data_IF_503517746833
#
_entry.id   IF_503517746833
#
_cell.length_a   1.000
_cell.length_b   1.000
_cell.length_c   1.000
_cell.angle_alpha   90.00
_cell.angle_beta   90.00
_cell.angle_gamma   90.00
#
_symmetry.space_group_name_H-M   'P 1'
#
loop_
_entity.id
_entity.type
_entity.pdbx_description
1 polymer ?
#
# COMPACT_ATOMS: atom_id res chain seq x y z
N UNK A 1 39.04 10.09 -16.32
CA UNK A 1 37.46 10.23 -17.48
C UNK A 1 36.85 11.61 -17.49
N UNK A 2 35.91 11.47 -18.72
CA UNK A 2 35.60 12.54 -19.14
C UNK A 2 34.39 13.01 -18.17
N UNK A 3 34.22 14.42 -17.78
CA UNK A 3 32.68 14.52 -16.93
C UNK A 3 31.56 14.50 -17.08
N UNK A 4 31.56 14.57 -18.54
CA UNK A 4 30.07 13.85 -18.93
C UNK A 4 29.63 12.10 -18.86
N UNK A 5 30.99 11.36 -19.32
CA UNK A 5 30.99 10.03 -18.89
C UNK A 5 30.94 10.16 -17.22
N UNK A 6 31.03 10.65 -16.74
CA UNK A 6 30.99 10.80 -15.02
C UNK A 6 29.44 11.15 -14.88
N UNK A 7 28.93 12.37 -15.11
CA UNK A 7 27.82 12.57 -15.04
C UNK A 7 26.66 11.00 -15.48
N UNK A 8 26.69 10.80 -16.49
CA UNK A 8 26.08 9.66 -17.22
C UNK A 8 26.12 8.27 -16.07
N UNK A 9 27.48 8.38 -15.50
CA UNK A 9 27.50 7.07 -14.62
C UNK A 9 26.91 7.44 -13.16
N UNK A 10 26.69 8.41 -12.71
CA UNK A 10 25.89 8.85 -11.84
C UNK A 10 24.45 9.07 -11.47
N UNK A 11 23.71 9.10 -13.12
CA UNK A 11 22.33 9.42 -13.67
C UNK A 11 21.98 7.85 -13.54
N UNK A 12 23.02 7.09 -14.20
CA UNK A 12 22.43 5.48 -14.02
C UNK A 12 22.34 4.65 -13.02
N UNK A 13 23.16 5.06 -11.89
CA UNK A 13 23.26 5.05 -10.62
C UNK A 13 21.87 5.17 -9.55
N UNK A 14 21.56 6.20 -9.98
CA UNK A 14 20.40 6.71 -9.55
C UNK A 14 18.65 6.27 -10.34
N UNK A 15 18.98 6.11 -11.23
CA UNK A 15 18.02 5.20 -11.89
C UNK A 15 17.73 3.73 -11.28
N UNK A 16 19.11 3.32 -11.33
CA UNK A 16 18.90 1.77 -10.62
C UNK A 16 18.04 1.69 -9.04
N UNK A 17 18.34 3.04 -8.47
CA UNK A 17 17.80 3.06 -6.95
C UNK A 17 16.81 3.61 -7.14
N UNK A 18 16.06 4.53 -7.74
CA UNK A 18 14.74 4.64 -7.84
C UNK A 18 13.77 3.04 -8.64
N UNK A 19 14.41 2.52 -9.29
CA UNK A 19 14.12 1.14 -9.70
C UNK A 19 13.73 -0.07 -8.86
N UNK A 20 14.82 0.52 -8.04
CA UNK A 20 14.88 -0.16 -6.76
C UNK A 20 13.87 -0.20 -5.62
N UNK A 21 13.61 1.10 -5.43
CA UNK A 21 12.37 1.72 -4.68
C UNK A 21 11.12 1.70 -4.62
N UNK A 22 10.88 1.34 -6.41
CA UNK A 22 9.48 0.95 -7.09
C UNK A 22 9.26 -0.68 -6.57
N UNK A 23 10.48 -1.07 -7.02
CA UNK A 23 10.05 -2.10 -6.56
C UNK A 23 9.63 -2.91 -5.44
N UNK A 24 10.40 -2.42 -4.28
CA UNK A 24 9.87 -2.55 -2.78
C UNK A 24 8.94 -1.71 -2.45
N UNK A 25 7.91 -0.86 -3.42
CA UNK A 25 6.65 -0.35 -3.04
C UNK A 25 5.98 -1.08 -3.62
N UNK A 26 6.46 -2.05 -4.90
CA UNK A 26 5.08 -2.82 -5.36
C UNK A 26 5.09 -4.01 -4.32
N UNK A 27 6.05 -4.60 -4.08
CA UNK A 27 5.90 -5.56 -2.89
C UNK A 27 5.28 -5.38 -1.57
N UNK A 28 5.29 -3.75 -1.05
CA UNK A 28 4.33 -3.01 -0.17
C UNK A 28 2.45 -3.28 -0.27
N UNK A 29 2.44 -2.85 -1.04
CA UNK A 29 0.87 -2.79 -2.03
C UNK A 29 0.55 -4.05 -2.03
N UNK A 30 1.24 -5.30 -2.90
CA UNK A 30 0.80 -6.42 -2.62
C UNK A 30 0.69 -7.10 -1.15
N UNK A 31 1.78 -6.69 -0.24
CA UNK A 31 1.61 -7.47 0.73
C UNK A 31 0.05 -6.68 1.53
N UNK A 32 0.38 -5.71 1.45
CA UNK A 32 -1.18 -4.98 1.85
C UNK A 32 -2.33 -5.53 1.55
N UNK A 33 -2.23 -5.77 0.55
CA UNK A 33 -3.39 -6.59 -0.45
C UNK A 33 -3.75 -7.71 0.22
N UNK A 34 -2.66 -8.48 0.30
CA UNK A 34 -3.14 -10.20 1.08
C UNK A 34 -3.14 -9.98 2.21
N UNK A 35 -2.89 -8.49 3.02
CA UNK A 35 -3.79 -8.17 4.86
C UNK A 35 -5.15 -7.77 4.40
N UNK A 36 -5.31 -7.16 3.26
CA UNK A 36 -6.51 -6.66 3.39
C UNK A 36 -7.91 -8.28 3.17
N UNK A 37 -7.07 -9.02 2.73
CA UNK A 37 -7.89 -9.97 1.99
C UNK A 37 -7.63 -10.89 3.57
N UNK A 38 -6.95 -11.01 4.12
CA UNK A 38 -6.75 -11.90 5.26
C UNK A 38 -8.27 -11.05 6.33
N UNK A 39 -7.76 -9.93 6.92
CA UNK A 39 -8.67 -8.78 7.34
C UNK A 39 -10.06 -9.29 7.12
N UNK A 40 -10.70 -9.57 5.50
CA UNK A 40 -11.70 -9.59 5.14
C UNK A 40 -12.32 -11.05 5.13
N UNK A 41 -11.70 -11.90 5.49
CA UNK A 41 -12.10 -12.99 6.01
C UNK A 41 -12.41 -13.38 7.17
N UNK A 42 -11.55 -12.66 7.96
CA UNK A 42 -11.59 -12.97 9.11
C UNK A 42 -13.03 -11.90 9.76
N UNK A 43 -13.05 -10.98 9.01
CA UNK A 43 -14.67 -10.24 9.21
C UNK A 43 -15.74 -11.14 8.87
N UNK A 44 -15.50 -12.22 7.97
CA UNK A 44 -16.77 -13.29 7.39
C UNK A 44 -17.20 -14.35 8.51
N UNK A 45 -16.03 -14.34 8.81
CA UNK A 45 -16.12 -15.80 10.07
C UNK A 45 -16.62 -14.95 11.31
N UNK A 46 -16.06 -13.72 11.54
CA UNK A 46 -16.67 -13.24 12.86
C UNK A 46 -18.45 -12.88 12.83
N UNK A 47 -18.76 -12.75 11.40
CA UNK A 47 -19.91 -12.01 11.26
C UNK A 47 -21.39 -13.69 11.52
N UNK A 48 -20.18 -14.98 11.17
CA UNK A 48 -21.02 -16.38 11.14
C UNK A 48 -21.31 -16.82 12.43
N UNK A 49 -20.10 -16.21 13.41
CA UNK A 49 -20.03 -16.67 14.53
C UNK A 49 -21.10 -16.07 15.31
N UNK A 50 -21.20 -14.67 15.06
CA UNK A 50 -22.29 -14.02 15.97
C UNK A 50 -23.61 -14.34 15.67
N UNK A 51 -23.91 -14.78 14.00
CA UNK A 51 -25.10 -14.90 13.59
C UNK A 51 -25.48 -16.38 14.38
N UNK A 52 -24.51 -17.04 14.58
CA UNK A 52 -24.43 -18.82 15.06
C UNK A 52 -24.85 -18.74 15.98
N UNK A 53 -24.05 -17.43 17.36
CA UNK A 53 -24.69 -17.49 19.20
C UNK A 53 -26.03 -16.61 19.25
N UNK A 54 -26.18 -15.66 18.44
CA UNK A 54 -27.29 -15.02 18.11
C UNK A 54 -28.88 -15.98 17.80
N UNK A 55 -28.76 -17.13 17.62
CA UNK A 55 -29.62 -18.20 17.35
C UNK A 55 -29.95 -19.08 18.14
N UNK A 56 -28.46 -19.02 19.23
CA UNK A 56 -29.00 -19.96 20.22
C UNK A 56 -29.17 -19.07 21.29
N UNK A 57 -28.48 -18.30 22.11
CA UNK A 57 -28.72 -17.19 22.85
C UNK A 57 -29.73 -16.13 22.89
N UNK A 58 -30.81 -16.40 23.61
CA UNK A 58 -32.36 -15.77 23.97
C UNK A 58 -32.07 -14.92 25.32
N UNK A 59 -32.90 -13.23 25.14
CA UNK A 59 -33.36 -12.70 26.25
C UNK A 59 -32.79 -11.12 26.21
N UNK A 60 -33.60 -10.67 26.62
CA UNK A 60 -33.13 -9.07 27.04
C UNK A 60 -31.33 -9.01 27.18
N UNK A 61 -31.11 -9.74 28.18
CA UNK A 61 -29.47 -9.44 28.40
C UNK A 61 -28.68 -9.95 27.30
N UNK A 62 -28.85 -10.70 26.11
CA UNK A 62 -28.15 -11.49 25.39
C UNK A 62 -28.31 -10.77 24.24
N UNK A 63 -29.57 -10.03 24.06
CA UNK A 63 -30.20 -8.89 22.45
C UNK A 63 -28.70 -7.78 23.13
N UNK A 64 -28.81 -6.81 24.39
CA UNK A 64 -27.87 -5.69 24.12
C UNK A 64 -26.75 -6.29 24.74
N UNK A 65 -25.84 -7.95 24.55
CA UNK A 65 -24.67 -8.21 24.75
C UNK A 65 -24.50 -8.13 22.72
N UNK A 66 -25.09 -8.58 22.23
CA UNK A 66 -24.96 -8.51 20.96
C UNK A 66 -24.69 -7.41 20.12
N UNK A 67 -25.53 -6.22 20.56
CA UNK A 67 -26.20 -4.90 19.41
C UNK A 67 -24.16 -4.27 20.42
N UNK A 68 -23.91 -4.61 21.86
CA UNK A 68 -22.90 -4.07 22.02
C UNK A 68 -21.35 -4.37 21.39
N UNK A 69 -21.33 -6.17 20.77
CA UNK A 69 -20.49 -6.52 20.13
C UNK A 69 -20.79 -6.61 18.57
N UNK A 70 -21.99 -5.97 17.71
CA UNK A 70 -22.19 -5.76 16.43
C UNK A 70 -21.28 -4.07 16.53
N UNK A 71 -21.77 -3.09 17.60
CA UNK A 71 -20.62 -1.88 17.46
C UNK A 71 -19.47 -1.89 17.65
N UNK A 72 -18.63 -2.93 18.35
CA UNK A 72 -17.39 -2.90 18.37
C UNK A 72 -17.03 -2.92 17.49
N UNK A 73 -17.19 -4.18 16.65
CA UNK A 73 -17.01 -4.79 15.27
C UNK A 73 -17.13 -3.83 14.26
N UNK A 74 -18.33 -3.44 14.18
CA UNK A 74 -18.57 -2.37 13.26
C UNK A 74 -17.09 -1.08 13.32
N UNK A 75 -17.05 -0.69 14.46
CA UNK A 75 -16.22 0.41 14.81
C UNK A 75 -14.74 -0.27 14.24
N UNK A 76 -13.98 -1.30 15.10
CA UNK A 76 -12.76 -1.82 14.62
C UNK A 76 -12.70 -2.44 13.25
N UNK A 77 -14.02 -2.34 12.46
CA UNK A 77 -14.07 -2.72 10.61
C UNK A 77 -13.58 -1.50 10.04
N UNK A 78 -14.48 -0.51 10.75
CA UNK A 78 -14.66 1.09 9.94
C UNK A 78 -12.64 1.84 10.51
N UNK A 79 -12.07 1.62 11.17
CA UNK A 79 -10.94 1.63 11.73
C UNK A 79 -9.91 0.84 11.10
N UNK A 80 -10.12 -0.34 10.25
CA UNK A 80 -9.09 -0.74 9.95
C UNK A 80 -9.08 -0.75 8.48
N UNK A 81 -10.62 0.10 7.61
CA UNK A 81 -10.47 0.45 6.79
C UNK A 81 -9.76 1.32 6.23
N UNK A 82 -9.77 2.31 7.53
CA UNK A 82 -9.08 3.49 7.41
C UNK A 82 -7.71 3.73 7.45
N UNK A 83 -6.94 2.89 8.01
CA UNK A 83 -5.93 3.12 8.27
C UNK A 83 -5.13 2.22 6.76
N UNK A 84 -6.09 0.73 6.43
CA UNK A 84 -5.57 0.69 5.05
C UNK A 84 -5.67 1.14 3.91
N UNK A 85 -6.85 2.33 4.02
CA UNK A 85 -6.90 3.36 2.92
C UNK A 85 -5.85 4.27 2.85
N UNK A 86 -5.34 4.73 3.98
CA UNK A 86 -4.37 5.56 4.31
C UNK A 86 -2.84 4.98 3.97
N UNK A 87 -2.73 3.96 3.93
CA UNK A 87 -0.98 3.21 4.06
C UNK A 87 -1.71 3.07 2.46
N UNK A 88 -2.28 2.56 1.47
CA UNK A 88 -2.36 2.55 0.48
C UNK A 88 -2.24 3.53 -0.33
N UNK A 89 -3.05 4.83 -0.12
CA UNK A 89 -2.71 6.33 -0.84
C UNK A 89 -1.22 6.38 -0.40
N UNK A 90 -0.49 6.71 0.81
CA UNK A 90 0.96 6.56 1.49
C UNK A 90 1.86 5.94 0.31
N UNK A 91 1.56 4.92 0.09
CA UNK A 91 2.37 3.95 -0.92
C UNK A 91 2.31 4.16 -2.42
N UNK A 92 0.86 4.67 -2.94
CA UNK A 92 0.82 5.54 -3.77
C UNK A 92 1.15 6.78 -4.40
N UNK A 93 1.02 7.60 -3.77
CA UNK A 93 1.59 8.77 -3.37
C UNK A 93 3.69 8.59 -3.67
N UNK A 94 4.14 7.49 -2.83
CA UNK A 94 5.67 7.46 -3.00
C UNK A 94 6.28 6.45 -4.03
N UNK A 95 5.10 5.67 -4.94
CA UNK A 95 5.49 4.97 -6.30
C UNK A 95 5.07 6.72 -7.36
N UNK A 96 4.43 7.66 -7.13
CA UNK A 96 3.96 8.40 -8.35
C UNK A 96 5.63 9.35 -8.34
N UNK A 97 5.72 9.90 -6.82
CA UNK A 97 7.10 10.11 -6.74
C UNK A 97 8.36 9.61 -7.40
N UNK A 98 8.47 8.06 -7.25
CA UNK A 98 9.79 8.04 -7.65
C UNK A 98 9.58 7.69 -9.51
N UNK A 99 8.18 7.71 -9.76
CA UNK A 99 7.85 7.30 -11.03
C UNK A 99 8.26 8.98 -12.27
N UNK A 100 7.94 9.69 -11.16
CA UNK A 100 8.62 11.21 -11.76
C UNK A 100 9.72 11.56 -11.35
N UNK A 101 10.73 10.77 -10.58
CA UNK A 101 11.99 11.40 -10.73
C UNK A 101 12.79 10.48 -11.61
N UNK A 102 12.71 8.85 -11.93
CA UNK A 102 12.70 8.46 -12.82
C UNK A 102 12.80 8.75 -14.22
N UNK A 103 11.23 9.13 -14.93
CA UNK A 103 11.13 10.24 -15.94
C UNK A 103 12.11 11.08 -16.34
N UNK A 104 12.18 12.07 -14.76
CA UNK A 104 13.36 13.24 -14.78
C UNK A 104 14.48 12.78 -15.21
N UNK A 105 14.87 11.78 -14.55
CA UNK A 105 16.54 10.67 -14.65
C UNK A 105 16.60 10.53 -16.28
N UNK A 106 15.58 9.74 -17.07
CA UNK A 106 15.39 9.28 -18.41
C UNK A 106 15.62 10.80 -19.85
N UNK A 107 15.20 11.70 -19.21
CA UNK A 107 15.60 12.73 -19.64
C UNK A 107 16.88 13.68 -20.05
N UNK A 108 17.47 13.48 -18.52
CA UNK A 108 18.32 14.02 -17.81
C UNK A 108 19.29 13.17 -19.07
N UNK A 109 19.78 11.77 -19.17
CA UNK A 109 20.51 10.65 -19.60
C UNK A 109 20.36 11.08 -21.19
N UNK A 110 19.17 11.36 -21.71
CA UNK A 110 19.14 11.80 -23.30
C UNK A 110 19.57 12.72 -23.56
N UNK A 111 19.74 13.56 -22.42
CA UNK A 111 19.95 15.30 -23.21
C UNK A 111 22.03 15.23 -23.01
N UNK A 112 22.29 14.58 -22.06
CA UNK A 112 24.04 14.18 -21.80
C UNK A 112 24.15 13.66 -22.89
N UNK A 113 23.32 12.44 -23.18
CA UNK A 113 24.35 11.53 -24.33
C UNK A 113 23.76 12.66 -25.65
N UNK A 114 22.82 13.44 -25.96
CA UNK A 114 23.33 14.06 -27.47
C UNK A 114 24.28 15.52 -27.31
N UNK A 115 24.17 16.08 -26.04
CA UNK A 115 25.49 16.69 -26.12
C UNK A 115 26.94 16.26 -26.23
N UNK A 116 27.20 14.83 -26.08
CA UNK A 116 28.19 14.04 -26.10
C UNK A 116 28.41 13.36 -27.76
N UNK A 117 27.30 13.90 -28.35
CA UNK A 117 27.25 13.30 -29.63
C UNK A 117 27.66 14.63 -31.05
N UNK A 118 27.54 15.63 -30.13
CA UNK A 118 28.05 17.19 -30.44
C UNK A 118 29.68 17.23 -30.44
#
# INVERSE_FOLDING_TARGET
MDKRTQELDEVRKEMEREDDALYAIKNKIRHLEDVEEDIHQARREMDDILYQMKEVWLGEHAEHTFWQIEDEVRHYNQKTDSMTTNIQTELNNEQKKHQQNLHALETKQQDITKEMRL
#
